data_IF_889005854318
#
_entry.id   IF_889005854318
#
_cell.length_a   1.000
_cell.length_b   1.000
_cell.length_c   1.000
_cell.angle_alpha   90.00
_cell.angle_beta   90.00
_cell.angle_gamma   90.00
#
_symmetry.space_group_name_H-M   'P 1'
#
loop_
_entity.id
_entity.type
_entity.pdbx_description
1 polymer ?
#
# COMPACT_ATOMS: atom_id res chain seq x y z
N UNK A 1 14.48 29.64 6.83
CA UNK A 1 13.98 29.01 6.00
C UNK A 1 13.76 27.54 6.24
N UNK A 2 14.48 26.98 7.21
CA UNK A 2 14.60 25.24 7.07
C UNK A 2 13.48 24.92 7.55
N UNK A 3 12.52 25.77 8.49
CA UNK A 3 11.31 25.22 9.36
C UNK A 3 10.05 25.16 8.11
N UNK A 4 9.64 25.29 6.79
CA UNK A 4 9.15 24.87 6.05
C UNK A 4 8.75 23.61 5.87
N UNK A 5 10.50 23.12 5.36
CA UNK A 5 10.99 21.55 4.80
C UNK A 5 10.79 20.75 6.11
N UNK A 6 11.37 21.14 7.52
CA UNK A 6 10.98 19.96 8.46
C UNK A 6 9.66 20.04 8.58
N UNK A 7 8.65 21.25 8.68
CA UNK A 7 7.31 21.22 8.68
C UNK A 7 6.70 20.46 8.04
N UNK A 8 7.29 20.28 6.65
CA UNK A 8 6.57 19.38 5.81
C UNK A 8 6.86 17.44 6.01
N UNK A 9 8.63 17.01 6.54
CA UNK A 9 8.23 16.23 6.70
C UNK A 9 7.70 15.32 8.22
N UNK A 10 7.73 16.94 9.14
CA UNK A 10 6.96 16.34 10.56
C UNK A 10 5.50 15.81 10.48
N UNK A 11 5.07 16.75 9.60
CA UNK A 11 3.58 16.51 9.08
C UNK A 11 3.37 14.88 8.72
N UNK A 12 4.19 14.49 7.61
CA UNK A 12 4.55 13.15 7.41
C UNK A 12 4.59 12.50 8.38
N UNK A 13 5.33 12.30 8.94
CA UNK A 13 5.38 11.65 10.15
C UNK A 13 4.53 11.61 11.24
N UNK A 14 3.81 12.23 11.54
CA UNK A 14 2.99 12.68 12.84
C UNK A 14 1.77 11.88 12.17
N UNK A 15 1.27 12.27 10.91
CA UNK A 15 0.43 11.53 10.17
C UNK A 15 0.54 10.09 10.22
N UNK A 16 1.42 9.52 10.09
CA UNK A 16 1.94 8.05 10.26
C UNK A 16 1.32 7.92 11.75
N UNK A 17 2.00 8.61 12.43
CA UNK A 17 2.22 8.22 14.06
C UNK A 17 0.33 8.61 14.53
N UNK A 18 0.11 9.51 14.06
CA UNK A 18 -1.80 9.29 14.21
C UNK A 18 -2.30 8.56 14.07
N UNK A 19 -2.38 7.87 12.52
CA UNK A 19 -2.74 6.71 12.80
C UNK A 19 -2.38 5.30 13.52
N UNK A 20 -0.99 5.20 13.58
CA UNK A 20 -0.36 4.10 14.64
C UNK A 20 -0.97 4.21 16.00
N UNK A 21 -1.40 5.26 16.29
CA UNK A 21 -1.92 5.73 17.63
C UNK A 21 -3.90 5.03 17.49
N UNK A 22 -4.43 4.63 17.00
CA UNK A 22 -5.54 4.23 16.82
C UNK A 22 -5.45 3.02 17.77
N UNK A 23 -6.36 3.04 18.04
CA UNK A 23 -7.18 1.50 19.41
C UNK A 23 -7.69 1.26 18.52
N UNK A 24 -7.53 -0.24 18.20
CA UNK A 24 -8.14 -0.79 17.64
C UNK A 24 -9.35 -1.73 18.82
N UNK A 25 -10.89 -1.91 18.35
CA UNK A 25 -11.73 -2.52 19.20
C UNK A 25 -11.14 -4.22 19.53
N UNK A 26 -11.29 -4.45 20.87
CA UNK A 26 -10.96 -6.01 21.45
C UNK A 26 -11.61 -7.04 20.51
N UNK A 27 -12.70 -6.93 19.82
CA UNK A 27 -13.54 -8.11 18.93
C UNK A 27 -12.63 -8.33 17.84
N UNK A 28 -12.58 -9.00 16.72
CA UNK A 28 -11.97 -9.22 15.27
C UNK A 28 -12.54 -8.33 14.42
N UNK A 29 -11.42 -7.87 13.84
CA UNK A 29 -11.82 -7.18 12.70
C UNK A 29 -10.40 -6.36 11.99
N UNK A 30 -11.04 -5.28 11.58
CA UNK A 30 -9.52 -4.66 10.47
C UNK A 30 -9.23 -3.13 10.61
N UNK A 31 -8.52 -2.62 10.86
CA UNK A 31 -8.36 -1.29 10.09
C UNK A 31 -7.04 -1.40 8.70
N UNK A 32 -7.72 -0.32 8.15
CA UNK A 32 -6.98 0.01 6.69
C UNK A 32 -6.76 1.49 6.86
N UNK A 33 -5.53 1.32 6.56
CA UNK A 33 -4.87 2.89 6.41
C UNK A 33 -4.34 3.05 5.02
N UNK A 34 -5.53 3.88 4.08
CA UNK A 34 -5.03 4.23 3.05
C UNK A 34 -3.93 5.28 2.69
N UNK A 35 -2.70 5.37 2.11
CA UNK A 35 -1.99 6.82 1.59
C UNK A 35 -2.35 7.54 0.32
N UNK A 36 -2.85 7.98 -0.20
CA UNK A 36 -2.41 8.81 -1.21
C UNK A 36 -1.90 10.33 -1.62
N UNK A 37 -1.15 10.01 -1.92
CA UNK A 37 -0.51 11.74 -2.53
C UNK A 37 -1.00 12.71 -2.27
N UNK A 38 -1.22 13.82 -1.98
CA UNK A 38 -1.94 14.74 -2.22
C UNK A 38 -0.96 15.62 -3.17
N UNK A 39 -0.05 15.66 -3.53
CA UNK A 39 0.79 16.62 -4.63
C UNK A 39 1.99 15.69 -5.42
N UNK A 40 2.39 16.24 -5.74
CA UNK A 40 3.34 15.42 -7.07
C UNK A 40 4.57 15.44 -6.54
N UNK A 41 4.95 15.92 -5.61
CA UNK A 41 6.10 15.45 -5.00
C UNK A 41 6.03 14.10 -3.42
N UNK A 42 4.97 14.53 -3.43
CA UNK A 42 4.49 12.83 -2.25
C UNK A 42 4.20 12.19 -3.31
N UNK A 43 3.36 12.03 -4.27
CA UNK A 43 3.44 10.87 -5.32
C UNK A 43 5.02 10.45 -6.00
N UNK A 44 5.62 11.39 -6.13
CA UNK A 44 7.40 11.32 -6.63
C UNK A 44 7.38 9.86 -5.33
N UNK A 45 7.73 10.43 -3.99
CA UNK A 45 8.60 9.91 -3.01
C UNK A 45 7.81 8.42 -2.54
N UNK A 46 6.48 8.14 -2.71
CA UNK A 46 6.15 6.82 -2.90
C UNK A 46 6.49 6.05 -3.71
N UNK A 47 6.25 6.37 -5.38
CA UNK A 47 7.11 5.69 -6.20
C UNK A 47 8.01 5.51 -6.17
N UNK A 48 9.29 6.35 -5.70
CA UNK A 48 10.42 6.08 -5.53
C UNK A 48 10.62 4.91 -4.13
N UNK A 49 9.48 5.35 -3.13
CA UNK A 49 9.77 4.15 -2.15
C UNK A 49 9.06 2.45 -2.81
N UNK A 50 8.25 2.54 -3.60
CA UNK A 50 7.54 1.40 -4.13
C UNK A 50 8.84 0.56 -4.61
N UNK A 51 9.48 1.46 -5.71
CA UNK A 51 10.33 1.28 -6.78
C UNK A 51 12.04 0.65 -6.27
N UNK A 52 12.21 1.04 -4.91
CA UNK A 52 12.85 0.43 -4.37
C UNK A 52 12.54 -0.79 -3.60
N UNK A 53 11.96 -0.76 -2.67
CA UNK A 53 11.07 -2.21 -2.42
C UNK A 53 11.08 -2.97 -3.60
N UNK A 54 10.65 -2.77 -4.68
CA UNK A 54 10.84 -3.41 -6.14
C UNK A 54 11.65 -4.07 -6.81
N UNK A 55 12.68 -3.12 -6.54
CA UNK A 55 14.54 -3.37 -7.14
C UNK A 55 14.53 -4.20 -6.21
N UNK A 56 14.65 -4.28 -4.78
CA UNK A 56 15.24 -4.72 -3.93
C UNK A 56 14.64 -6.41 -3.68
N UNK A 57 13.32 -6.34 -3.86
CA UNK A 57 12.91 -7.79 -3.93
C UNK A 57 13.00 -8.45 -5.42
N UNK A 58 13.30 -7.83 -7.09
CA UNK A 58 13.36 -8.77 -7.76
C UNK A 58 11.58 -8.31 -8.73
N UNK A 59 11.37 -7.52 -8.29
CA UNK A 59 9.94 -7.07 -8.89
C UNK A 59 10.19 -6.61 -10.00
N UNK A 60 10.08 -6.62 -11.25
CA UNK A 60 9.83 -5.65 -12.38
C UNK A 60 8.22 -5.01 -12.15
N UNK A 61 6.77 -5.50 -12.45
CA UNK A 61 5.72 -4.84 -12.93
C UNK A 61 4.82 -5.25 -11.42
N UNK A 62 4.96 -6.28 -11.31
CA UNK A 62 4.23 -6.84 -9.81
C UNK A 62 4.70 -7.92 -9.13
N UNK A 63 3.66 -8.28 -8.22
CA UNK A 63 4.16 -9.35 -7.21
C UNK A 63 3.13 -9.49 -6.50
N UNK A 64 2.63 -10.69 -6.18
CA UNK A 64 1.98 -12.04 -5.12
C UNK A 64 2.86 -12.05 -4.09
N UNK A 65 3.13 -11.44 -2.78
CA UNK A 65 3.45 -12.79 -1.72
C UNK A 65 2.85 -12.40 -0.66
N UNK A 66 2.28 -14.40 -0.28
CA UNK A 66 2.00 -14.73 0.49
C UNK A 66 2.46 -15.90 1.46
N UNK A 67 2.71 -15.37 3.13
CA UNK A 67 3.11 -15.95 3.43
C UNK A 67 1.89 -16.59 4.54
N UNK A 68 1.71 -17.98 5.55
CA UNK A 68 0.77 -18.34 6.17
C UNK A 68 -0.06 -18.96 5.47
N UNK A 69 -1.40 -19.59 5.93
CA UNK A 69 -2.22 -19.77 5.42
C UNK A 69 -3.73 -19.26 4.87
N UNK A 70 -4.64 -19.87 4.20
CA UNK A 70 -5.83 -19.62 3.20
C UNK A 70 -5.72 -18.20 2.94
N UNK A 71 -4.68 -17.62 2.60
CA UNK A 71 -4.93 -16.17 1.94
C UNK A 71 -5.13 -16.52 0.61
N UNK A 72 -5.91 -15.55 -0.12
CA UNK A 72 -6.19 -15.09 -1.56
C UNK A 72 -5.58 -13.92 -1.74
N UNK A 73 -5.00 -13.94 -3.22
CA UNK A 73 -4.42 -12.66 -3.42
C UNK A 73 -4.56 -12.17 -5.19
N UNK A 74 -5.11 -11.25 -5.91
CA UNK A 74 -5.29 -10.88 -6.84
C UNK A 74 -4.98 -9.62 -7.39
N UNK A 75 -3.91 -9.68 -8.61
CA UNK A 75 -3.30 -8.81 -9.15
C UNK A 75 -3.45 -8.67 -10.59
N UNK A 76 -4.36 -7.53 -11.36
CA UNK A 76 -4.88 -6.73 -12.46
C UNK A 76 -4.43 -6.03 -12.96
N UNK A 77 -3.41 -6.26 -14.60
CA UNK A 77 -2.93 -4.95 -14.71
C UNK A 77 -3.16 -5.07 -16.64
N UNK A 78 -3.80 -3.81 -16.79
CA UNK A 78 -3.87 -2.92 -18.45
C UNK A 78 -2.94 -2.55 -18.56
N UNK A 79 -2.36 -2.31 -19.51
CA UNK A 79 -1.54 -0.92 -20.40
C UNK A 79 -0.39 -1.31 -19.55
N UNK A 80 0.83 -0.10 -19.54
CA UNK A 80 1.90 -0.25 -19.24
C UNK A 80 2.45 0.86 -18.60
N UNK A 81 3.39 0.79 -17.56
CA UNK A 81 4.48 0.93 -16.91
C UNK A 81 3.87 0.62 -15.50
N UNK A 82 2.98 -0.30 -14.97
CA UNK A 82 2.34 -0.26 -14.07
C UNK A 82 2.83 -1.17 -13.11
N UNK A 83 2.83 -0.58 -11.77
CA UNK A 83 4.17 -1.25 -10.52
C UNK A 83 2.93 -2.20 -9.36
N UNK A 84 2.68 -2.68 -9.14
CA UNK A 84 1.66 -3.28 -8.20
C UNK A 84 2.28 -4.43 -7.41
N UNK A 85 1.99 -4.45 -6.14
CA UNK A 85 2.57 -5.06 -5.29
C UNK A 85 1.22 -5.48 -4.54
N UNK A 86 1.22 -7.11 -3.74
CA UNK A 86 -0.03 -7.44 -2.97
C UNK A 86 1.13 -8.39 -2.05
N UNK A 87 1.26 -7.95 -0.71
CA UNK A 87 1.77 -8.65 0.26
C UNK A 87 0.89 -9.21 1.21
N UNK A 88 0.80 -10.00 1.56
CA UNK A 88 0.20 -10.97 2.75
C UNK A 88 1.08 -11.52 3.75
N UNK A 89 0.22 -11.14 4.75
CA UNK A 89 1.78 -11.82 6.00
C UNK A 89 0.31 -12.24 6.80
N UNK A 90 0.19 -13.43 7.37
CA UNK A 90 -0.30 -13.76 8.59
C UNK A 90 -2.00 -14.81 7.79
N UNK A 91 -2.65 -15.05 8.06
CA UNK A 91 -4.30 -16.18 7.58
C UNK A 91 -5.20 -15.45 7.11
N UNK A 92 -5.97 -15.88 6.22
CA UNK A 92 -7.42 -16.00 5.76
C UNK A 92 -7.36 -14.53 5.27
N UNK A 93 -6.62 -13.99 4.14
CA UNK A 93 -6.43 -12.69 3.85
C UNK A 93 -7.46 -12.37 2.63
N UNK A 94 -7.56 -11.38 2.17
CA UNK A 94 -8.33 -11.49 0.78
C UNK A 94 -7.87 -10.08 0.18
N UNK A 95 -6.98 -10.02 -0.70
CA UNK A 95 -6.52 -9.06 -1.66
C UNK A 95 -6.30 -8.82 -2.90
N UNK A 96 -7.25 -8.04 -3.40
CA UNK A 96 -6.80 -7.54 -4.81
C UNK A 96 -6.70 -6.19 -5.75
N UNK A 97 -5.84 -6.18 -6.11
CA UNK A 97 -5.41 -4.96 -6.85
C UNK A 97 -5.62 -5.22 -8.80
N UNK A 98 -6.22 -4.14 -8.79
CA UNK A 98 -6.54 -3.48 -9.99
C UNK A 98 -5.88 -2.32 -10.82
N UNK A 99 -5.19 -2.38 -11.63
CA UNK A 99 -4.75 -1.45 -12.24
C UNK A 99 -4.35 -1.34 -13.94
N UNK A 100 -5.23 0.05 -13.88
CA UNK A 100 -6.12 0.08 -15.66
C UNK A 100 -5.36 1.31 -15.80
N UNK A 101 -4.72 1.65 -17.44
CA UNK A 101 -4.07 2.54 -17.93
C UNK A 101 -2.90 2.46 -17.72
N UNK A 102 -1.86 3.23 -17.92
CA UNK A 102 -0.02 3.52 -17.82
C UNK A 102 -0.09 3.91 -16.39
N UNK A 103 1.28 3.65 -16.10
CA UNK A 103 1.83 4.59 -14.96
C UNK A 103 1.26 4.56 -13.46
N UNK A 104 0.55 3.48 -12.96
CA UNK A 104 0.03 3.15 -11.94
C UNK A 104 1.03 2.34 -10.84
N UNK A 105 0.94 2.88 -9.83
CA UNK A 105 1.86 2.36 -8.57
C UNK A 105 1.24 1.80 -7.39
N UNK A 106 0.97 1.02 -6.86
CA UNK A 106 0.65 0.22 -5.81
C UNK A 106 1.00 -0.48 -4.83
N UNK A 107 1.20 -0.25 -3.72
CA UNK A 107 1.75 -1.66 -2.40
C UNK A 107 0.60 -1.75 -1.51
N UNK A 108 -0.26 -2.85 -1.82
CA UNK A 108 -1.14 -3.23 -0.65
C UNK A 108 -0.41 -4.27 0.55
N UNK A 109 -0.32 -4.00 1.38
CA UNK A 109 0.24 -4.77 2.33
C UNK A 109 -0.85 -5.24 3.51
N UNK A 110 -1.03 -6.67 3.54
CA UNK A 110 -2.24 -6.66 4.86
C UNK A 110 -1.18 -7.98 5.81
N UNK A 111 -1.95 -7.63 6.91
CA UNK A 111 -1.01 -8.09 8.39
C UNK A 111 -1.99 -9.03 9.27
N UNK A 112 -2.42 -9.56 9.80
CA UNK A 112 -2.49 -10.34 10.64
C UNK A 112 -3.34 -11.65 10.57
N UNK A 113 -4.86 -11.29 10.69
CA UNK A 113 -5.54 -12.10 10.20
C UNK A 113 -7.11 -11.61 9.80
N UNK A 114 -7.65 -12.35 9.10
CA UNK A 114 -8.88 -12.08 7.94
C UNK A 114 -9.10 -10.77 7.27
N UNK A 115 -7.94 -9.97 7.32
CA UNK A 115 -8.19 -9.08 6.28
C UNK A 115 -8.60 -9.25 4.84
N UNK A 116 -9.60 -7.96 4.45
CA UNK A 116 -10.39 -8.13 3.41
C UNK A 116 -10.13 -6.68 2.36
N UNK A 117 -9.07 -6.53 1.35
CA UNK A 117 -9.17 -5.17 0.76
C UNK A 117 -9.11 -5.07 -1.04
N UNK A 118 -9.91 -4.11 -1.47
CA UNK A 118 -10.14 -4.21 -3.15
C UNK A 118 -9.34 -3.34 -3.33
N UNK A 119 -8.31 -3.28 -4.30
CA UNK A 119 -7.65 -1.68 -4.61
C UNK A 119 -7.87 -1.46 -6.55
N UNK A 120 -8.34 -0.38 -6.53
CA UNK A 120 -8.74 -0.05 -7.95
C UNK A 120 -8.01 1.25 -8.62
N UNK A 121 -7.09 1.09 -9.42
CA UNK A 121 -6.37 2.47 -10.35
C UNK A 121 -6.76 2.33 -11.60
N UNK A 122 -7.10 3.31 -12.07
CA UNK A 122 -6.78 4.21 -13.29
C UNK A 122 -5.91 5.43 -13.20
N UNK A 123 -4.92 5.35 -14.55
CA UNK A 123 -4.61 6.37 -15.62
C UNK A 123 -3.49 7.18 -14.14
N UNK A 124 -2.46 6.56 -14.11
CA UNK A 124 -1.29 7.27 -13.47
C UNK A 124 -1.43 7.84 -11.94
N UNK A 125 -2.30 6.89 -11.02
CA UNK A 125 -2.53 6.98 -9.68
C UNK A 125 -1.24 6.11 -8.78
N UNK A 126 -1.27 6.71 -7.58
CA UNK A 126 0.02 5.98 -6.99
C UNK A 126 -0.49 5.70 -5.40
N UNK A 127 0.04 4.93 -4.54
CA UNK A 127 -0.72 5.13 -3.24
C UNK A 127 -0.38 3.67 -2.63
N UNK A 128 -0.56 3.35 -1.24
CA UNK A 128 -0.40 2.13 -0.80
C UNK A 128 -1.18 2.40 0.81
N UNK A 129 -1.50 1.01 0.30
CA UNK A 129 -2.62 0.09 1.20
C UNK A 129 -1.46 -0.52 2.37
N UNK A 130 -2.65 -0.49 3.71
CA UNK A 130 -1.85 -1.07 5.14
C UNK A 130 -2.90 -1.39 5.95
N UNK A 131 -3.07 -2.86 5.79
CA UNK A 131 -4.73 -3.66 6.58
C UNK A 131 -4.02 -4.35 7.59
N UNK A 132 -4.56 -4.22 8.84
CA UNK A 132 -4.44 -5.32 9.86
C UNK A 132 -5.70 -5.26 10.22
N UNK A 133 -5.32 -6.82 10.39
CA UNK A 133 -6.61 -7.66 11.01
C UNK A 133 -6.36 -8.52 12.19
N UNK A 134 -7.53 -9.03 13.25
CA UNK A 134 -7.48 -9.86 13.94
C UNK A 134 -8.64 -10.43 14.63
#
# INVERSE_FOLDING_TARGET
MGRNTLTAKTTGLALIMALGAFTAPANAGQISINLNPANAEQQQMMQAGLGFYALYNGIQNGSITQNGINNMAGLMQGGSGNLGIVHQEGSNHNGTLNQQGGNNSYGLFQFGEGTDAHVSQSGGQTGLGFVFGW
#
